data_IF_919583630289
#
_entry.id   IF_919583630289
#
_cell.length_a   1.000
_cell.length_b   1.000
_cell.length_c   1.000
_cell.angle_alpha   90.00
_cell.angle_beta   90.00
_cell.angle_gamma   90.00
#
_symmetry.space_group_name_H-M   'P 1'
#
loop_
_entity.id
_entity.type
_entity.pdbx_description
1 polymer ?
#
# COMPACT_ATOMS: atom_id res chain seq x y z
N UNK A 1 -8.57 -9.16 -1.95
CA UNK A 1 -7.35 -7.94 -1.88
C UNK A 1 -7.59 -6.98 -1.24
N UNK A 2 -6.80 -6.03 -0.08
CA UNK A 2 -6.86 -5.26 0.17
C UNK A 2 -6.45 -4.00 -0.50
N UNK A 3 -7.02 -3.18 -1.22
CA UNK A 3 -6.71 -2.59 -2.27
C UNK A 3 -6.33 -1.18 -1.50
N UNK A 4 -4.76 -1.13 -1.79
CA UNK A 4 -3.86 0.00 -0.89
C UNK A 4 -4.32 1.49 -2.11
N UNK A 5 -5.02 2.06 -1.18
CA UNK A 5 -5.83 3.16 -2.09
C UNK A 5 -4.67 4.36 -2.34
N UNK A 6 -3.77 4.58 -1.64
CA UNK A 6 -2.69 5.35 -1.83
C UNK A 6 -1.73 4.91 -3.20
N UNK A 7 -1.80 3.50 -3.40
CA UNK A 7 -0.69 3.68 -4.24
C UNK A 7 -1.68 3.08 -5.45
N UNK A 8 -2.55 3.27 -5.98
CA UNK A 8 -3.76 2.90 -7.00
C UNK A 8 -3.69 4.93 -7.06
N UNK A 9 -4.03 6.07 -6.03
CA UNK A 9 -4.23 7.31 -6.59
C UNK A 9 -2.99 7.80 -7.22
N UNK A 10 -1.69 7.07 -6.71
CA UNK A 10 -0.68 7.56 -7.21
C UNK A 10 -0.26 7.52 -8.45
N UNK A 11 -0.42 5.68 -8.66
CA UNK A 11 -0.46 5.17 -10.16
C UNK A 11 -1.26 5.80 -11.35
N UNK A 12 -2.37 5.89 -10.70
CA UNK A 12 -3.48 6.59 -11.46
C UNK A 12 -2.80 8.30 -12.07
N UNK A 13 -2.06 9.11 -11.20
CA UNK A 13 -1.94 10.24 -11.22
C UNK A 13 -0.46 10.43 -11.98
N UNK A 14 0.52 9.09 -11.61
CA UNK A 14 1.64 9.45 -12.47
C UNK A 14 2.14 8.03 -13.61
N UNK A 15 1.34 7.36 -13.94
CA UNK A 15 1.75 6.45 -15.02
C UNK A 15 1.78 7.25 -16.43
N UNK A 16 1.08 7.99 -16.32
CA UNK A 16 1.22 8.66 -17.94
C UNK A 16 2.49 9.77 -17.73
N UNK A 17 3.24 9.56 -19.07
CA UNK A 17 4.76 9.87 -18.76
C UNK A 17 4.94 11.35 -18.82
N UNK A 18 3.72 12.29 -19.28
CA UNK A 18 3.70 13.86 -19.26
C UNK A 18 3.90 13.92 -17.44
N UNK A 19 2.80 13.31 -17.19
CA UNK A 19 2.53 13.66 -15.68
C UNK A 19 4.19 13.32 -14.76
N UNK A 20 4.70 12.11 -14.95
CA UNK A 20 6.00 11.38 -14.35
C UNK A 20 6.93 12.42 -14.98
N UNK A 21 6.83 13.63 -15.75
CA UNK A 21 7.56 14.11 -15.97
C UNK A 21 7.95 15.39 -15.25
N UNK A 22 6.56 15.90 -15.17
CA UNK A 22 6.56 17.19 -14.00
C UNK A 22 6.87 17.06 -13.32
N UNK A 23 6.65 15.82 -12.62
CA UNK A 23 7.41 15.09 -11.04
C UNK A 23 9.09 15.38 -11.11
N UNK A 24 9.50 14.75 -11.91
CA UNK A 24 10.84 14.79 -11.89
C UNK A 24 11.41 16.13 -12.78
N UNK A 25 10.83 16.96 -13.09
CA UNK A 25 11.72 18.67 -13.28
C UNK A 25 11.43 18.91 -12.07
N UNK A 26 10.26 19.13 -11.36
CA UNK A 26 10.44 19.47 -9.88
C UNK A 26 11.28 19.12 -9.26
N UNK A 27 11.51 17.86 -8.56
CA UNK A 27 12.74 17.60 -7.78
C UNK A 27 13.97 17.31 -8.20
N UNK A 28 14.55 17.59 -9.66
CA UNK A 28 15.76 17.23 -10.24
C UNK A 28 16.38 18.16 -10.04
N UNK A 29 17.45 18.34 -9.86
CA UNK A 29 19.07 19.65 -10.17
C UNK A 29 18.26 20.14 -11.74
N UNK A 30 18.50 21.53 -11.58
CA UNK A 30 18.10 21.88 -12.60
C UNK A 30 18.93 21.46 -13.71
N UNK A 31 20.82 21.12 -13.96
CA UNK A 31 21.19 21.16 -14.89
C UNK A 31 20.78 19.72 -15.37
N UNK A 32 20.19 18.72 -14.41
CA UNK A 32 20.09 17.45 -14.55
C UNK A 32 18.80 17.28 -15.54
N UNK A 33 18.19 18.03 -15.18
CA UNK A 33 16.74 18.10 -15.97
C UNK A 33 16.96 18.58 -17.37
N UNK A 34 17.98 19.80 -17.33
CA UNK A 34 18.12 20.31 -18.79
C UNK A 34 19.00 19.17 -19.77
N UNK A 35 19.71 18.35 -19.21
CA UNK A 35 20.30 17.54 -19.90
C UNK A 35 19.23 16.76 -20.02
N UNK A 36 18.28 16.17 -20.06
CA UNK A 36 17.15 15.23 -20.12
C UNK A 36 16.72 15.36 -21.40
N UNK A 37 16.11 14.63 -22.68
CA UNK A 37 15.21 14.85 -23.63
C UNK A 37 14.12 14.33 -23.20
N UNK A 38 13.31 15.44 -22.74
CA UNK A 38 11.98 14.56 -21.89
C UNK A 38 10.73 14.34 -22.99
N UNK A 39 10.92 15.16 -24.61
CA UNK A 39 10.21 14.41 -25.62
C UNK A 39 10.27 12.75 -25.69
N UNK A 40 11.38 12.03 -24.95
CA UNK A 40 11.64 10.45 -25.03
C UNK A 40 11.10 10.21 -24.08
N UNK A 41 10.96 10.23 -23.18
CA UNK A 41 9.96 9.55 -22.08
C UNK A 41 9.19 8.45 -22.11
N UNK A 42 9.32 7.66 -22.14
CA UNK A 42 8.33 6.32 -22.15
C UNK A 42 8.21 5.02 -21.04
N UNK A 43 7.13 5.09 -20.77
CA UNK A 43 7.04 3.78 -19.21
C UNK A 43 7.63 2.86 -19.85
N UNK A 44 8.14 2.09 -18.95
CA UNK A 44 8.93 0.90 -18.93
C UNK A 44 7.35 0.00 -18.46
N UNK A 45 7.67 -1.38 -18.97
CA UNK A 45 6.23 -2.11 -18.60
C UNK A 45 7.00 -2.97 -17.53
N UNK A 46 6.37 -4.06 -16.55
CA UNK A 46 6.70 -4.53 -15.78
C UNK A 46 7.52 -5.68 -15.97
N UNK A 47 8.41 -5.80 -16.83
CA UNK A 47 9.01 -6.67 -17.09
C UNK A 47 9.94 -6.25 -16.46
N UNK A 48 10.32 -5.43 -16.02
CA UNK A 48 11.72 -4.93 -15.77
C UNK A 48 11.70 -4.38 -14.25
N UNK A 49 10.32 -4.42 -13.66
CA UNK A 49 9.65 -4.28 -12.25
C UNK A 49 9.58 -6.01 -11.95
N UNK A 50 10.33 -6.38 -10.92
CA UNK A 50 9.92 -7.33 -10.10
C UNK A 50 8.91 -8.37 -9.66
N UNK A 51 8.02 -9.23 -9.90
CA UNK A 51 7.12 -9.37 -9.70
C UNK A 51 6.54 -9.43 -8.23
N UNK A 52 7.55 -9.73 -7.69
CA UNK A 52 7.54 -9.82 -5.87
C UNK A 52 7.83 -8.58 -5.33
N UNK A 53 7.56 -7.41 -6.15
CA UNK A 53 7.57 -5.78 -5.81
C UNK A 53 6.53 -5.35 -6.22
N UNK A 54 5.89 -5.78 -7.84
CA UNK A 54 4.59 -5.05 -7.92
C UNK A 54 3.34 -5.26 -7.06
N UNK A 55 3.40 -6.10 -6.13
CA UNK A 55 2.35 -6.35 -5.10
C UNK A 55 2.55 -5.49 -3.74
N UNK A 56 3.65 -4.93 -3.65
CA UNK A 56 3.96 -4.14 -2.51
C UNK A 56 4.26 -3.11 -2.58
N UNK A 57 4.52 -1.91 -3.99
CA UNK A 57 4.72 -0.80 -3.98
C UNK A 57 4.47 0.07 -5.34
N UNK A 58 3.55 1.06 -5.14
CA UNK A 58 3.21 1.76 -6.79
C UNK A 58 4.57 2.36 -7.07
N UNK A 59 5.43 1.38 -7.64
CA UNK A 59 6.34 1.57 -7.80
C UNK A 59 6.00 2.39 -10.22
N UNK A 60 6.62 2.71 -10.40
CA UNK A 60 6.95 3.86 -11.60
C UNK A 60 8.50 3.96 -12.14
N UNK A 61 8.66 3.54 -13.45
CA UNK A 61 9.64 3.09 -14.22
C UNK A 61 9.63 4.01 -15.61
N UNK A 62 10.30 4.64 -15.49
CA UNK A 62 10.42 5.01 -17.57
C UNK A 62 11.78 5.24 -17.77
N UNK A 63 11.63 4.69 -19.53
CA UNK A 63 13.38 5.14 -19.88
C UNK A 63 13.00 6.82 -20.49
N UNK A 64 14.27 7.28 -20.69
CA UNK A 64 14.71 8.58 -21.09
C UNK A 64 15.81 8.52 -21.91
N UNK A 65 16.18 9.73 -22.79
CA UNK A 65 17.50 10.19 -23.16
C UNK A 65 18.24 11.07 -22.26
N UNK A 66 19.62 10.59 -21.79
CA UNK A 66 19.92 11.78 -20.96
C UNK A 66 21.60 12.07 -21.80
N UNK A 67 21.74 13.19 -22.01
CA UNK A 67 22.61 13.75 -23.33
C UNK A 67 22.91 12.86 -24.20
N UNK A 68 22.03 12.20 -24.98
CA UNK A 68 21.82 10.85 -25.98
C UNK A 68 22.04 9.95 -25.38
N UNK A 69 22.21 9.44 -24.16
CA UNK A 69 22.20 8.39 -23.89
C UNK A 69 21.17 7.58 -23.38
N UNK A 70 20.74 6.42 -23.42
CA UNK A 70 19.66 5.73 -22.50
C UNK A 70 19.79 5.72 -20.76
N UNK A 71 18.96 6.17 -20.10
CA UNK A 71 18.41 6.47 -18.71
C UNK A 71 17.20 5.88 -18.39
N UNK A 72 17.01 5.89 -16.81
CA UNK A 72 15.91 5.55 -16.50
C UNK A 72 15.94 6.31 -15.57
N UNK A 73 14.35 6.53 -15.20
CA UNK A 73 13.85 7.51 -14.11
C UNK A 73 12.74 6.61 -13.09
N UNK A 74 13.04 6.56 -11.80
CA UNK A 74 12.31 5.27 -10.93
C UNK A 74 11.59 6.54 -10.00
N UNK A 75 10.46 6.16 -9.93
CA UNK A 75 9.33 6.99 -9.10
C UNK A 75 9.03 5.79 -8.10
N UNK A 76 8.86 6.13 -6.54
CA UNK A 76 8.51 5.39 -5.98
C UNK A 76 7.30 6.16 -4.50
N UNK A 77 6.34 6.06 -4.64
CA UNK A 77 5.77 6.69 -3.50
C UNK A 77 5.97 5.77 -1.81
N UNK A 78 5.98 6.20 -1.04
CA UNK A 78 6.46 5.82 0.34
C UNK A 78 5.24 7.04 0.84
N UNK A 79 4.39 5.54 1.72
CA UNK A 79 2.99 5.81 2.31
C UNK A 79 3.36 5.33 3.47
N UNK A 80 4.34 4.90 4.37
CA UNK A 80 4.41 4.58 5.58
C UNK A 80 4.69 5.32 6.90
N UNK A 81 3.09 5.68 7.70
CA UNK A 81 3.19 6.19 9.20
C UNK A 81 4.05 5.53 9.89
N UNK A 82 4.86 4.84 9.88
CA UNK A 82 5.80 3.93 11.30
C UNK A 82 7.15 4.41 10.17
N UNK A 83 8.20 4.69 11.05
CA UNK A 83 9.92 5.34 10.20
C UNK A 83 9.96 4.26 9.03
N UNK A 84 9.72 4.26 7.38
CA UNK A 84 11.15 3.71 7.04
C UNK A 84 12.22 4.36 7.33
N UNK A 85 13.33 4.28 8.30
CA UNK A 85 14.55 4.54 8.75
C UNK A 85 15.60 3.88 7.69
N UNK A 86 15.27 2.76 6.77
CA UNK A 86 15.93 2.08 6.20
C UNK A 86 15.57 2.56 4.80
N UNK A 87 14.90 3.30 4.10
CA UNK A 87 14.28 3.72 3.21
C UNK A 87 15.21 3.44 2.17
N UNK A 88 16.71 4.36 2.65
CA UNK A 88 18.23 4.50 1.16
C UNK A 88 18.03 3.34 1.28
N UNK A 89 18.35 2.24 1.99
CA UNK A 89 18.50 0.90 1.96
C UNK A 89 17.82 0.14 0.54
N UNK A 90 16.36 -0.17 1.28
CA UNK A 90 15.46 -0.76 0.51
C UNK A 90 15.43 -0.01 -1.08
N UNK A 91 15.36 1.56 -1.22
CA UNK A 91 15.89 1.93 -2.17
C UNK A 91 16.85 1.32 -3.07
N UNK A 92 17.85 1.25 -2.84
CA UNK A 92 19.36 0.58 -3.15
C UNK A 92 19.20 -0.74 -4.05
N UNK A 93 17.97 -1.75 -2.99
CA UNK A 93 18.00 -2.93 -3.23
C UNK A 93 17.16 -2.84 -4.58
N UNK A 94 15.75 -2.07 -4.86
CA UNK A 94 15.34 -2.11 -6.02
C UNK A 94 15.82 -1.74 -7.26
N UNK A 95 16.79 -0.45 -6.92
CA UNK A 95 18.13 0.09 -8.12
C UNK A 95 18.71 -1.32 -8.45
N UNK A 96 19.46 -1.95 -7.42
CA UNK A 96 20.36 -3.47 -7.81
C UNK A 96 18.94 -4.46 -8.59
N UNK A 97 18.02 -4.27 -8.29
CA UNK A 97 17.14 -5.29 -8.57
C UNK A 97 16.77 -5.24 -10.32
N UNK A 98 16.67 -3.58 -10.66
CA UNK A 98 16.30 -3.16 -12.08
C UNK A 98 17.80 -3.20 -12.93
N UNK A 99 18.65 -3.18 -12.25
CA UNK A 99 19.61 -3.35 -13.10
C UNK A 99 20.48 -4.26 -13.14
N UNK A 100 20.37 -5.54 -12.49
CA UNK A 100 20.09 -6.90 -12.51
C UNK A 100 19.35 -7.86 -13.52
N UNK A 101 17.90 -7.02 -13.59
CA UNK A 101 17.07 -7.37 -14.73
C UNK A 101 17.82 -6.61 -16.80
N UNK A 102 17.60 -5.66 -16.22
CA UNK A 102 18.37 -5.06 -17.24
C UNK A 102 19.67 -5.48 -17.60
N UNK A 103 20.98 -6.17 -17.04
CA UNK A 103 21.89 -7.17 -17.11
C UNK A 103 21.38 -8.27 -17.75
N UNK A 104 20.30 -8.58 -17.50
CA UNK A 104 19.93 -10.54 -18.06
C UNK A 104 19.30 -10.14 -19.29
N UNK A 105 18.81 -8.95 -20.35
CA UNK A 105 18.31 -8.97 -21.24
C UNK A 105 18.67 -7.93 -22.31
N UNK A 106 19.99 -7.37 -21.91
CA UNK A 106 20.53 -6.26 -22.32
C UNK A 106 22.01 -6.46 -22.29
N UNK A 107 22.86 -7.10 -21.83
CA UNK A 107 23.82 -7.18 -20.80
C UNK A 107 24.69 -5.76 -20.35
N UNK A 108 25.78 -5.14 -20.77
CA UNK A 108 26.83 -4.32 -20.08
C UNK A 108 26.54 -3.04 -21.08
N UNK A 109 26.96 -1.97 -20.87
CA UNK A 109 26.89 -1.16 -19.63
C UNK A 109 25.33 -0.70 -18.97
N UNK A 110 25.37 -1.11 -17.56
CA UNK A 110 23.92 -0.77 -17.09
C UNK A 110 23.60 0.92 -17.14
N UNK A 111 22.40 0.84 -17.61
CA UNK A 111 21.99 2.23 -17.60
C UNK A 111 21.63 3.34 -15.99
N UNK A 112 22.04 4.60 -16.28
CA UNK A 112 21.77 4.86 -15.43
C UNK A 112 19.84 5.42 -14.71
N UNK A 113 20.37 5.48 -13.76
CA UNK A 113 18.74 5.04 -12.70
C UNK A 113 18.65 6.56 -11.78
N UNK A 114 18.00 7.23 -12.40
CA UNK A 114 17.74 8.45 -10.94
C UNK A 114 15.99 8.44 -10.16
N UNK A 115 16.22 7.87 -9.13
CA UNK A 115 15.03 7.52 -8.16
C UNK A 115 14.72 8.41 -7.68
N UNK A 116 13.72 8.80 -7.13
CA UNK A 116 12.96 9.56 -6.92
C UNK A 116 11.71 9.37 -6.07
N UNK A 117 11.62 10.02 -5.05
CA UNK A 117 10.92 9.18 -3.80
C UNK A 117 9.45 10.12 -3.50
N UNK A 118 8.26 10.10 -3.43
CA UNK A 118 7.48 10.65 -2.30
C UNK A 118 6.62 10.47 -1.51
N UNK A 119 6.89 11.28 -0.32
CA UNK A 119 6.76 10.55 0.94
C UNK A 119 5.56 11.72 1.56
N UNK A 120 4.47 10.97 1.82
CA UNK A 120 3.48 11.91 2.44
C UNK A 120 3.31 11.44 4.15
N UNK A 121 4.23 11.40 4.63
CA UNK A 121 3.85 10.91 6.02
C UNK A 121 3.36 12.17 6.57
N UNK A 122 2.71 11.82 7.87
CA UNK A 122 1.80 13.38 8.32
C UNK A 122 3.23 13.93 9.19
N UNK A 123 3.80 13.86 9.66
CA UNK A 123 5.03 13.94 10.19
C UNK A 123 6.35 14.74 9.78
N UNK A 124 5.45 14.59 8.01
CA UNK A 124 7.13 14.70 7.40
C UNK A 124 8.20 13.73 7.32
N UNK A 125 9.39 13.71 6.19
CA UNK A 125 10.23 12.84 6.01
C UNK A 125 11.56 12.92 7.03
N UNK A 126 11.76 11.94 8.22
CA UNK A 126 12.42 11.80 9.25
C UNK A 126 13.30 10.93 9.03
N UNK A 127 13.17 9.87 8.05
CA UNK A 127 14.14 9.39 7.75
C UNK A 127 15.84 9.63 7.11
N UNK A 128 16.91 9.26 7.04
CA UNK A 128 18.22 9.45 6.45
C UNK A 128 18.17 9.46 4.88
N UNK A 129 18.28 10.73 4.50
CA UNK A 129 18.85 11.09 2.74
C UNK A 129 19.42 10.27 2.19
N UNK A 130 20.05 9.32 3.34
CA UNK A 130 21.42 8.86 2.14
C UNK A 130 22.09 7.36 2.76
N UNK A 131 22.59 6.76 1.90
CA UNK A 131 22.92 4.68 2.74
C UNK A 131 23.60 5.30 3.68
N UNK A 132 24.83 5.85 3.23
CA UNK A 132 25.72 6.56 4.84
C UNK A 132 25.11 6.60 6.16
N UNK A 133 24.07 7.46 6.06
CA UNK A 133 23.08 7.86 7.38
C UNK A 133 22.89 6.65 8.11
N UNK A 134 22.66 5.61 7.72
CA UNK A 134 22.36 4.31 7.88
C UNK A 134 24.02 3.23 8.61
N UNK A 135 25.47 4.20 8.33
CA UNK A 135 26.23 3.36 8.87
C UNK A 135 26.92 3.79 9.85
N UNK A 136 27.18 2.41 10.62
CA UNK A 136 28.18 3.15 11.97
C UNK A 136 29.89 2.06 11.44
N UNK A 137 30.58 2.82 12.00
CA UNK A 137 30.56 4.08 12.16
C UNK A 137 30.66 4.77 11.05
N UNK A 138 30.07 6.27 10.77
CA UNK A 138 29.96 7.24 9.84
C UNK A 138 30.77 7.51 8.72
N UNK A 139 30.86 7.33 7.25
CA UNK A 139 31.82 7.09 6.46
C UNK A 139 32.90 8.36 6.44
N UNK A 140 31.96 9.51 6.52
CA UNK A 140 32.53 10.95 7.12
C UNK A 140 33.82 11.01 8.20
N UNK A 141 33.21 9.91 9.09
CA UNK A 141 34.34 10.25 10.31
C UNK A 141 35.40 9.81 9.86
N UNK A 142 35.99 9.58 9.21
CA UNK A 142 37.11 8.89 8.60
C UNK A 142 37.52 9.46 7.35
N UNK A 143 38.71 10.62 7.53
CA UNK A 143 39.14 11.08 6.05
C UNK A 143 39.50 9.87 4.92
N UNK A 144 38.48 10.30 3.81
CA UNK A 144 39.15 8.78 2.39
C UNK A 144 38.46 7.87 2.77
N UNK A 145 37.34 7.90 3.93
CA UNK A 145 36.80 6.42 4.00
C UNK A 145 35.32 6.51 2.89
N UNK A 146 34.35 7.91 2.70
CA UNK A 146 33.26 8.00 2.45
C UNK A 146 33.06 7.34 0.89
N UNK A 147 34.07 7.34 -0.17
CA UNK A 147 34.31 6.78 -1.22
C UNK A 147 34.49 5.44 -1.38
N UNK A 148 35.01 4.64 -0.71
CA UNK A 148 35.24 3.14 -0.58
C UNK A 148 33.99 2.61 0.03
N UNK A 149 33.21 3.42 0.33
CA UNK A 149 31.93 2.58 1.24
C UNK A 149 30.78 3.45 -0.01
N UNK A 150 29.85 2.21 -0.17
CA UNK A 150 28.80 2.52 -1.25
C UNK A 150 27.57 3.82 -0.28
N UNK A 151 27.24 4.85 -1.82
CA UNK A 151 26.49 5.45 -1.10
C UNK A 151 25.08 5.48 -2.32
N UNK A 152 23.95 6.24 -1.41
CA UNK A 152 22.95 6.51 -2.49
C UNK A 152 22.12 7.47 -2.07
N UNK A 153 21.79 8.49 -2.52
CA UNK A 153 20.74 9.60 -2.02
C UNK A 153 19.64 9.62 -3.09
N UNK A 154 18.60 9.30 -2.90
CA UNK A 154 17.03 9.39 -3.66
C UNK A 154 16.94 10.68 -3.37
N UNK A 155 16.10 11.19 -4.84
CA UNK A 155 15.20 12.40 -4.25
C UNK A 155 14.53 12.29 -3.61
N UNK A 156 13.81 13.13 -2.45
CA UNK A 156 13.17 13.09 -1.86
C UNK A 156 11.43 14.04 -1.81
N UNK A 157 10.61 14.05 -2.13
CA UNK A 157 9.97 15.06 -2.41
C UNK A 157 9.05 14.56 -1.23
N UNK A 158 8.64 15.36 -0.28
CA UNK A 158 8.14 15.70 0.83
C UNK A 158 7.43 16.65 0.70
N UNK A 159 6.01 15.60 0.71
CA UNK A 159 4.63 16.41 0.87
C UNK A 159 4.18 17.02 2.05
N UNK A 160 5.03 16.97 3.08
CA UNK A 160 4.55 17.38 4.12
C UNK A 160 5.02 18.68 4.94
N UNK A 161 5.91 19.48 4.16
CA UNK A 161 6.94 20.61 3.70
C UNK A 161 6.40 21.59 2.99
N UNK A 162 5.26 21.31 2.18
CA UNK A 162 4.78 22.20 1.26
C UNK A 162 3.25 22.76 1.54
N UNK A 163 3.12 23.77 1.52
CA UNK A 163 2.01 24.60 1.74
C UNK A 163 0.76 24.29 0.47
N UNK A 164 -0.35 24.92 0.49
CA UNK A 164 -1.26 24.70 -0.61
C UNK A 164 -0.57 25.98 -1.75
N UNK A 165 -0.20 26.93 -1.76
CA UNK A 165 0.39 28.16 -2.00
C UNK A 165 1.76 26.99 -2.95
N UNK A 166 2.42 27.02 -2.42
CA UNK A 166 3.82 25.78 -3.26
C UNK A 166 3.24 25.02 -4.06
N UNK A 167 2.50 24.17 -3.51
CA UNK A 167 1.66 22.74 -4.20
C UNK A 167 1.04 23.75 -5.58
N UNK A 168 0.37 24.88 -5.33
CA UNK A 168 -0.39 25.39 -6.52
C UNK A 168 0.68 25.96 -7.82
N UNK A 169 1.75 26.32 -6.97
CA UNK A 169 2.80 26.87 -8.06
C UNK A 169 3.17 26.28 -8.30
N UNK A 170 3.26 24.95 -8.36
CA UNK A 170 4.23 23.56 -9.32
C UNK A 170 3.27 23.63 -10.65
N UNK A 171 4.41 23.33 -11.31
CA UNK A 171 4.40 23.30 -12.92
C UNK A 171 3.71 21.85 -12.97
N UNK A 172 2.89 21.01 -12.66
CA UNK A 172 2.17 19.63 -12.94
C UNK A 172 0.44 19.90 -13.51
N UNK A 173 0.59 18.93 -14.00
CA UNK A 173 -0.96 19.20 -14.36
C UNK A 173 -1.87 18.95 -13.51
N UNK A 174 -3.20 19.19 -13.68
CA UNK A 174 -4.14 19.59 -12.87
C UNK A 174 -4.30 18.11 -11.81
N UNK A 175 -4.27 16.78 -12.15
CA UNK A 175 -5.19 16.22 -11.98
C UNK A 175 -4.02 15.57 -11.30
N UNK A 176 -2.35 15.22 -11.45
CA UNK A 176 -1.47 14.88 -10.55
C UNK A 176 -1.05 15.91 -9.58
N UNK A 177 -1.48 17.31 -9.73
CA UNK A 177 -1.27 17.96 -8.58
C UNK A 177 -2.29 18.31 -7.82
N UNK A 178 -3.52 17.75 -7.77
CA UNK A 178 -4.75 17.31 -7.32
C UNK A 178 -4.42 15.96 -6.52
N UNK A 179 -4.00 14.98 -6.78
CA UNK A 179 -3.41 13.80 -6.41
C UNK A 179 -2.57 14.15 -5.33
N UNK A 180 -1.55 14.87 -5.40
CA UNK A 180 -0.75 15.19 -4.55
C UNK A 180 -1.41 15.53 -3.33
N UNK A 181 -2.14 16.81 -3.51
CA UNK A 181 -2.93 17.54 -2.39
C UNK A 181 -3.71 16.31 -1.81
N UNK A 182 -4.64 15.71 -2.29
CA UNK A 182 -5.71 14.38 -1.48
C UNK A 182 -4.10 13.51 -0.77
N UNK A 183 -3.05 12.66 -1.31
CA UNK A 183 -1.99 12.14 -0.95
C UNK A 183 -1.75 13.01 0.57
N UNK A 184 -1.55 14.39 0.68
CA UNK A 184 -1.28 15.46 2.02
C UNK A 184 -2.27 14.85 2.64
N UNK A 185 -3.09 15.55 2.66
CA UNK A 185 -4.43 16.36 2.98
C UNK A 185 -5.45 14.52 3.13
N UNK A 186 -5.24 13.87 2.15
CA UNK A 186 -6.47 13.16 2.83
C UNK A 186 -7.16 12.28 3.83
N UNK A 187 -6.23 12.48 5.01
CA UNK A 187 -5.89 11.95 6.02
C UNK A 187 -6.97 12.29 7.25
N UNK A 188 -7.32 13.81 6.65
CA UNK A 188 -7.77 15.14 7.24
C UNK A 188 -8.54 15.64 6.43
N UNK A 189 -10.04 15.27 7.10
CA UNK A 189 -11.08 15.46 6.24
C UNK A 189 -11.56 16.99 6.33
N UNK A 190 -11.65 17.54 7.77
CA UNK A 190 -12.06 18.85 8.02
C UNK A 190 -10.81 19.64 7.81
N UNK A 191 -9.43 19.53 6.94
CA UNK A 191 -8.88 20.13 6.12
C UNK A 191 -9.24 19.97 4.94
N UNK A 192 -9.30 18.93 4.23
CA UNK A 192 -10.33 18.90 3.23
C UNK A 192 -10.78 19.83 2.88
N UNK A 193 -12.32 19.70 3.77
CA UNK A 193 -13.63 20.56 3.45
C UNK A 193 -12.95 22.12 3.58
N UNK A 194 -11.89 22.56 5.04
CA UNK A 194 -11.44 23.95 4.85
C UNK A 194 -11.17 24.38 4.04
N UNK A 195 -9.95 23.43 3.40
CA UNK A 195 -9.35 24.23 2.22
C UNK A 195 -9.50 24.21 0.88
N UNK A 196 -11.36 23.62 0.40
CA UNK A 196 -11.19 23.08 -0.51
C UNK A 196 -11.77 24.10 -1.50
N UNK A 197 -11.91 24.96 -1.23
CA UNK A 197 -11.90 26.59 -2.49
C UNK A 197 -10.95 26.74 -2.75
N UNK A 198 -9.39 26.43 -2.63
CA UNK A 198 -8.17 26.67 -2.76
C UNK A 198 -8.28 25.71 -3.79
N UNK A 199 -8.68 24.39 -3.83
CA UNK A 199 -8.83 23.24 -5.01
C UNK A 199 -9.40 23.39 -6.04
N UNK A 200 -10.47 24.02 -5.86
CA UNK A 200 -12.11 23.97 -6.44
C UNK A 200 -12.23 24.32 -8.06
N UNK A 201 -10.46 25.13 -8.61
CA UNK A 201 -10.51 25.82 -9.93
C UNK A 201 -9.73 24.33 -10.80
N UNK A 202 -8.85 23.62 -9.37
CA UNK A 202 -7.98 22.31 -10.01
C UNK A 202 -9.11 21.30 -10.49
N UNK A 203 -9.78 21.28 -9.56
CA UNK A 203 -10.95 20.44 -9.73
C UNK A 203 -11.63 20.25 -10.65
N UNK A 204 -11.81 21.84 -11.20
CA UNK A 204 -12.69 21.97 -12.74
C UNK A 204 -11.90 21.60 -13.67
N UNK A 205 -10.60 21.92 -13.45
CA UNK A 205 -9.66 21.66 -14.42
C UNK A 205 -9.56 20.46 -15.36
N UNK A 206 -9.38 19.33 -14.23
CA UNK A 206 -9.68 18.12 -14.38
C UNK A 206 -10.87 17.62 -15.03
N UNK A 207 -11.75 17.87 -14.62
CA UNK A 207 -13.16 17.96 -14.78
C UNK A 207 -13.12 17.93 -16.42
N UNK A 208 -12.70 19.22 -17.16
CA UNK A 208 -12.30 19.12 -18.26
C UNK A 208 -11.97 18.84 -19.48
N UNK A 209 -10.81 18.01 -18.82
CA UNK A 209 -9.85 16.91 -19.63
C UNK A 209 -10.65 15.88 -19.92
N UNK A 210 -10.64 15.50 -21.25
CA UNK A 210 -11.37 14.16 -21.69
C UNK A 210 -11.64 13.10 -20.63
N UNK A 211 -10.62 12.56 -20.08
CA UNK A 211 -10.89 11.51 -19.16
C UNK A 211 -11.09 12.29 -17.16
N UNK A 212 -11.58 13.42 -17.68
CA UNK A 212 -11.68 14.19 -16.31
C UNK A 212 -13.08 13.48 -15.56
N UNK A 213 -13.89 12.89 -15.78
CA UNK A 213 -14.76 12.57 -15.06
C UNK A 213 -14.37 11.22 -14.02
N UNK A 214 -13.43 10.29 -14.87
CA UNK A 214 -12.68 9.61 -14.15
C UNK A 214 -11.93 9.92 -13.21
N UNK A 215 -11.10 10.75 -13.34
CA UNK A 215 -9.61 11.19 -12.76
C UNK A 215 -10.34 11.75 -11.50
N UNK A 216 -11.74 12.31 -11.19
CA UNK A 216 -12.02 13.13 -10.29
C UNK A 216 -12.52 11.89 -9.30
N UNK A 217 -13.01 10.53 -10.49
CA UNK A 217 -14.03 9.40 -9.19
C UNK A 217 -12.90 9.08 -8.44
N UNK A 218 -11.62 8.50 -9.41
CA UNK A 218 -10.68 8.26 -8.14
C UNK A 218 -10.11 8.91 -7.07
N UNK A 219 -10.23 10.12 -7.49
CA UNK A 219 -9.77 11.35 -6.03
C UNK A 219 -10.75 11.03 -4.95
N UNK A 220 -12.19 11.15 -5.36
CA UNK A 220 -12.99 10.69 -4.39
C UNK A 220 -13.34 9.36 -4.14
N UNK A 221 -13.10 8.54 -4.62
CA UNK A 221 -12.84 6.89 -4.06
C UNK A 221 -11.77 7.12 -3.52
N UNK A 222 -10.19 7.53 -3.17
CA UNK A 222 -9.19 7.63 -2.68
C UNK A 222 -9.73 8.32 -1.19
N UNK A 223 -10.41 9.53 -1.18
CA UNK A 223 -10.42 10.11 0.08
C UNK A 223 -11.61 9.24 0.69
N UNK A 224 -13.14 8.89 0.58
CA UNK A 224 -13.62 7.70 0.78
C UNK A 224 -13.00 6.92 1.42
N UNK A 225 -12.24 6.47 0.96
CA UNK A 225 -11.63 5.10 1.36
C UNK A 225 -11.00 5.49 2.70
N UNK A 226 -9.92 6.56 2.87
CA UNK A 226 -9.05 6.57 3.50
C UNK A 226 -9.21 7.72 4.93
N UNK A 227 -10.93 8.11 4.35
CA UNK A 227 -11.64 8.95 5.91
C UNK A 227 -12.47 8.07 6.03
N UNK A 228 -13.12 6.95 5.70
CA UNK A 228 -14.15 6.30 5.95
C UNK A 228 -15.71 7.00 5.82
N UNK A 229 -16.55 6.27 5.66
CA UNK A 229 -17.90 6.85 5.15
C UNK A 229 -18.56 7.78 5.85
N UNK A 230 -18.58 8.13 6.83
CA UNK A 230 -19.43 9.18 7.76
C UNK A 230 -18.47 10.47 7.69
N UNK A 231 -17.01 10.43 7.57
CA UNK A 231 -17.04 11.39 6.95
C UNK A 231 -16.56 12.24 5.53
N UNK A 232 -16.46 10.83 4.68
CA UNK A 232 -16.93 11.29 3.41
C UNK A 232 -18.27 11.64 2.94
N UNK A 233 -19.06 11.62 3.94
CA UNK A 233 -20.95 12.30 3.77
C UNK A 233 -20.44 13.43 3.92
N UNK A 234 -19.64 14.13 4.82
CA UNK A 234 -19.55 15.82 4.98
C UNK A 234 -18.66 16.22 3.77
N UNK A 235 -17.67 15.36 3.50
CA UNK A 235 -16.98 16.13 2.39
C UNK A 235 -17.88 16.03 1.17
N UNK A 236 -18.56 15.23 0.53
CA UNK A 236 -19.42 14.97 -0.87
C UNK A 236 -20.57 16.24 -0.66
N UNK A 237 -20.80 16.69 0.70
CA UNK A 237 -22.02 17.36 1.00
C UNK A 237 -21.51 19.23 0.76
N UNK A 238 -20.19 19.12 0.90
CA UNK A 238 -19.49 20.54 0.71
C UNK A 238 -18.56 20.33 -0.78
N UNK A 239 -18.46 19.42 -1.70
CA UNK A 239 -18.55 18.82 -3.23
C UNK A 239 -19.98 19.53 -4.16
N UNK A 240 -20.54 18.89 -3.68
CA UNK A 240 -22.02 19.35 -3.76
C UNK A 240 -22.71 20.69 -3.69
N UNK A 241 -22.55 21.30 -2.67
CA UNK A 241 -22.36 22.50 -2.98
C UNK A 241 -21.35 23.95 -3.40
N UNK A 242 -20.29 23.29 -4.00
CA UNK A 242 -19.56 23.93 -3.96
C UNK A 242 -18.77 23.94 -5.61
N UNK A 243 -19.06 23.13 -5.54
CA UNK A 243 -18.68 21.85 -7.21
C UNK A 243 -19.52 20.97 -7.63
N UNK A 244 -21.01 21.04 -8.05
CA UNK A 244 -22.13 20.70 -8.21
C UNK A 244 -22.02 19.83 -9.83
N UNK A 245 -20.89 20.20 -10.44
CA UNK A 245 -20.38 18.97 -11.56
C UNK A 245 -19.87 17.44 -11.34
N UNK A 246 -19.28 17.54 -9.86
CA UNK A 246 -18.90 16.97 -9.37
C UNK A 246 -19.47 16.03 -8.46
N UNK A 247 -20.89 16.54 -8.48
CA UNK A 247 -22.11 16.12 -7.04
C UNK A 247 -22.44 14.53 -7.80
N UNK A 248 -22.65 14.11 -9.18
CA UNK A 248 -23.29 13.16 -9.28
C UNK A 248 -21.95 11.95 -9.26
N UNK A 249 -21.02 12.35 -9.97
CA UNK A 249 -19.37 11.73 -9.53
C UNK A 249 -19.46 11.21 -7.96
N UNK A 250 -19.98 12.12 -6.98
CA UNK A 250 -19.19 11.84 -5.10
C UNK A 250 -20.49 10.78 -5.45
N UNK A 251 -21.45 10.69 -5.47
CA UNK A 251 -22.90 10.48 -5.40
C UNK A 251 -22.72 8.88 -6.03
N UNK A 252 -22.31 8.89 -7.11
CA UNK A 252 -21.96 7.52 -7.52
C UNK A 252 -21.14 6.34 -6.95
N UNK A 253 -19.67 7.44 -6.33
CA UNK A 253 -18.94 6.22 -5.97
C UNK A 253 -18.84 5.99 -4.57
N UNK A 254 -19.81 6.80 -3.52
CA UNK A 254 -20.22 6.57 -2.50
C UNK A 254 -21.56 4.96 -2.53
N UNK A 255 -22.21 5.05 -3.64
CA UNK A 255 -23.49 3.81 -3.49
C UNK A 255 -22.43 2.91 -4.14
N UNK A 256 -21.19 2.63 -4.98
CA UNK A 256 -20.32 1.87 -5.16
C UNK A 256 -19.61 1.12 -4.00
N UNK A 257 -18.98 2.24 -3.18
CA UNK A 257 -18.77 1.37 -1.90
C UNK A 257 -19.51 1.23 -0.93
N UNK A 258 -21.13 1.45 -0.84
CA UNK A 258 -21.41 1.21 -0.31
C UNK A 258 -22.17 -0.21 -0.65
N UNK A 259 -22.43 -0.35 -1.63
CA UNK A 259 -22.52 -1.81 -2.48
C UNK A 259 -21.23 -2.92 -1.98
N UNK A 260 -20.37 -2.69 -2.63
CA UNK A 260 -18.92 -3.08 -2.41
C UNK A 260 -18.79 -3.72 -0.95
N UNK A 261 -18.70 -2.94 0.55
CA UNK A 261 -19.54 -3.05 1.92
C UNK A 261 -20.30 -4.45 2.13
N UNK A 262 -21.60 -3.95 1.67
CA UNK A 262 -22.34 -5.30 1.89
C UNK A 262 -22.23 -6.07 1.13
N UNK A 263 -21.27 -6.39 0.03
CA UNK A 263 -21.43 -7.77 -1.12
C UNK A 263 -20.05 -8.32 0.08
N UNK A 264 -18.76 -7.69 0.39
CA UNK A 264 -17.73 -7.88 1.67
C UNK A 264 -18.30 -8.61 2.70
N UNK A 265 -19.28 -7.90 3.12
CA UNK A 265 -19.73 -8.47 4.38
C UNK A 265 -20.85 -9.89 4.68
N UNK A 266 -21.61 -9.97 3.53
CA UNK A 266 -22.46 -10.82 3.01
C UNK A 266 -21.32 -12.12 2.71
N UNK A 267 -20.28 -11.83 2.44
CA UNK A 267 -19.25 -13.32 1.96
C UNK A 267 -18.71 -13.47 3.15
N UNK A 268 -18.01 -12.43 4.01
CA UNK A 268 -17.40 -12.79 5.05
C UNK A 268 -18.74 -13.33 6.40
N UNK A 269 -19.66 -12.92 6.14
CA UNK A 269 -20.49 -13.46 6.99
C UNK A 269 -20.84 -14.88 6.97
N UNK A 270 -21.00 -15.30 5.28
CA UNK A 270 -21.55 -16.83 4.94
C UNK A 270 -20.31 -17.43 5.34
N UNK A 271 -19.09 -16.89 4.80
CA UNK A 271 -17.91 -17.69 5.44
C UNK A 271 -17.72 -17.87 6.81
N UNK A 272 -17.60 -17.27 7.55
CA UNK A 272 -17.73 -17.43 8.86
C UNK A 272 -18.99 -18.12 9.59
N UNK A 273 -20.08 -17.64 8.93
CA UNK A 273 -21.17 -19.08 9.26
C UNK A 273 -21.05 -20.50 8.91
N UNK A 274 -20.46 -20.43 7.74
CA UNK A 274 -20.04 -22.01 7.03
C UNK A 274 -18.71 -22.33 8.30
N UNK A 275 -17.88 -22.10 8.61
CA UNK A 275 -16.76 -22.23 9.11
C UNK A 275 -17.62 -22.45 10.61
N UNK A 276 -18.05 -21.64 11.72
CA UNK A 276 -18.98 -22.20 13.03
C UNK A 276 -19.89 -23.49 12.51
N UNK A 277 -20.54 -23.54 11.37
CA UNK A 277 -21.31 -24.35 11.49
C UNK A 277 -20.65 -25.82 11.14
N UNK A 278 -19.77 -25.61 10.36
CA UNK A 278 -18.82 -26.63 10.28
C UNK A 278 -18.34 -27.55 11.70
N UNK A 279 -17.70 -26.19 12.56
CA UNK A 279 -17.36 -26.71 13.79
C UNK A 279 -18.38 -27.51 14.43
N UNK A 280 -19.58 -26.40 14.69
CA UNK A 280 -20.59 -27.49 15.44
C UNK A 280 -21.17 -28.55 15.14
N UNK A 281 -21.07 -28.92 14.08
CA UNK A 281 -21.93 -29.88 13.39
C UNK A 281 -20.49 -31.20 14.17
N UNK A 282 -19.39 -31.21 14.21
CA UNK A 282 -18.11 -31.95 14.37
C UNK A 282 -18.11 -32.05 16.01
N UNK A 283 -18.42 -31.08 16.73
CA UNK A 283 -18.80 -31.08 18.31
C UNK A 283 -19.60 -32.02 18.59
N UNK A 284 -20.76 -31.78 17.64
CA UNK A 284 -22.09 -32.61 17.85
C UNK A 284 -22.04 -34.19 17.58
N UNK A 285 -21.13 -34.29 16.29
CA UNK A 285 -20.53 -35.60 16.09
C UNK A 285 -19.69 -36.36 17.24
N UNK A 286 -18.63 -35.66 17.73
CA UNK A 286 -17.50 -36.20 18.22
C UNK A 286 -18.34 -36.19 19.96
N UNK A 287 -19.12 -35.70 20.25
CA UNK A 287 -19.93 -35.83 21.58
C UNK A 287 -21.13 -37.24 21.12
N UNK A 288 -21.67 -37.71 19.96
CA UNK A 288 -22.33 -38.60 19.91
C UNK A 288 -21.26 -39.80 19.93
N UNK A 289 -20.09 -39.96 19.12
CA UNK A 289 -19.21 -40.97 18.93
C UNK A 289 -18.83 -41.55 20.14
N UNK A 290 -18.35 -40.18 21.34
CA UNK A 290 -17.72 -40.80 22.83
C UNK A 290 -18.94 -41.10 23.63
N UNK A 291 -20.20 -40.73 23.63
CA UNK A 291 -21.08 -41.06 24.27
C UNK A 291 -21.95 -42.56 23.88
N UNK A 292 -21.42 -43.20 22.78
CA UNK A 292 -21.50 -44.95 22.29
C UNK A 292 -20.25 -45.52 22.69
N UNK A 293 -18.99 -44.50 22.91
CA UNK A 293 -17.90 -45.39 22.91
C UNK A 293 -17.62 -45.33 24.67
N UNK A 294 -18.29 -44.45 25.46
CA UNK A 294 -17.41 -44.46 26.44
C UNK A 294 -18.67 -43.88 27.46
N UNK A 295 -20.15 -44.15 27.08
CA UNK A 295 -21.09 -44.08 27.34
C UNK A 295 -21.43 -42.33 28.23
N UNK A 296 -22.87 -42.29 29.21
CA UNK A 296 -22.81 -40.71 29.54
C UNK A 296 -21.50 -39.58 29.45
N UNK A 297 -21.80 -38.87 28.92
CA UNK A 297 -20.61 -37.78 28.90
C UNK A 297 -21.06 -36.73 30.01
N UNK A 298 -19.91 -36.17 31.14
CA UNK A 298 -20.79 -35.47 31.92
C UNK A 298 -20.69 -34.14 31.55
N UNK A 299 -21.40 -33.08 31.98
CA UNK A 299 -21.37 -31.41 31.73
C UNK A 299 -20.22 -30.79 31.02
N UNK A 300 -19.32 -31.14 32.26
CA UNK A 300 -17.72 -30.25 31.44
C UNK A 300 -17.10 -31.07 30.45
N UNK A 301 -17.22 -32.57 30.18
CA UNK A 301 -17.22 -33.05 29.20
C UNK A 301 -17.59 -32.54 27.91
N UNK A 302 -18.81 -32.37 27.49
CA UNK A 302 -19.53 -31.36 26.40
C UNK A 302 -18.99 -30.18 25.96
N UNK A 303 -18.80 -30.02 27.13
CA UNK A 303 -19.06 -27.70 27.23
C UNK A 303 -17.13 -27.95 26.88
N UNK A 304 -16.31 -28.77 27.00
CA UNK A 304 -14.94 -28.71 25.97
C UNK A 304 -14.83 -28.99 25.05
N UNK A 305 -15.80 -29.48 24.67
CA UNK A 305 -15.85 -30.27 23.19
C UNK A 305 -16.44 -29.22 22.50
N UNK A 306 -17.73 -28.34 23.13
CA UNK A 306 -18.44 -27.61 21.99
C UNK A 306 -17.44 -25.93 22.16
N UNK A 307 -16.81 -25.73 23.00
CA UNK A 307 -15.24 -24.72 22.75
C UNK A 307 -13.93 -25.25 22.13
N UNK A 308 -14.18 -26.60 22.24
CA UNK A 308 -12.74 -26.76 21.01
C UNK A 308 -12.70 -26.27 19.66
N UNK A 309 -11.33 -25.80 19.37
CA UNK A 309 -11.13 -25.21 18.00
C UNK A 309 -11.14 -26.59 17.14
N UNK A 310 -11.54 -26.03 15.96
CA UNK A 310 -11.67 -27.00 14.99
C UNK A 310 -10.31 -27.93 14.61
N UNK A 311 -9.18 -27.58 14.55
CA UNK A 311 -7.89 -28.06 15.27
C UNK A 311 -7.84 -29.48 16.18
N UNK A 312 -8.30 -28.90 17.05
CA UNK A 312 -9.06 -30.13 18.33
C UNK A 312 -10.06 -30.95 18.11
N UNK A 313 -10.68 -30.39 17.57
CA UNK A 313 -12.15 -31.18 17.08
C UNK A 313 -11.62 -32.55 16.03
N UNK A 314 -10.97 -31.90 14.60
CA UNK A 314 -9.85 -33.17 14.28
C UNK A 314 -9.21 -33.82 15.02
N UNK A 315 -8.40 -33.73 15.66
CA UNK A 315 -7.45 -34.61 16.74
C UNK A 315 -8.26 -35.49 17.30
N UNK A 316 -9.37 -35.14 18.10
CA UNK A 316 -10.11 -35.68 19.09
C UNK A 316 -11.70 -36.71 18.27
N UNK A 317 -11.30 -36.49 16.82
CA UNK A 317 -12.44 -37.48 16.05
C UNK A 317 -11.48 -37.92 15.71
N UNK A 318 -10.28 -38.37 15.23
CA UNK A 318 -8.97 -39.03 15.07
C UNK A 318 -9.16 -40.39 15.79
N UNK A 319 -8.65 -39.19 17.30
CA UNK A 319 -8.22 -40.23 18.26
C UNK A 319 -9.41 -41.05 19.47
N UNK A 320 -10.31 -40.63 18.69
CA UNK A 320 -12.06 -41.36 19.69
C UNK A 320 -12.02 -42.99 19.67
N UNK A 321 -11.23 -43.43 18.13
CA UNK A 321 -10.91 -44.82 17.59
C UNK A 321 -9.85 -45.89 18.51
N UNK A 322 -8.75 -45.14 19.08
CA UNK A 322 -7.49 -45.73 19.30
C UNK A 322 -7.47 -45.35 21.51
N UNK A 323 -8.55 -44.59 21.53
CA UNK A 323 -8.16 -43.70 22.92
C UNK A 323 -9.24 -44.85 23.63
N UNK A 324 -8.56 -44.89 24.62
CA UNK A 324 -9.09 -46.21 25.78
C UNK A 324 -9.68 -45.46 27.47
N UNK A 325 -9.59 -43.98 27.26
CA UNK A 325 -9.78 -43.18 28.08
C UNK A 325 -10.56 -41.79 27.53
N UNK A 326 -11.36 -40.90 27.85
CA UNK A 326 -11.53 -39.31 27.89
C UNK A 326 -10.44 -39.00 28.32
N UNK A 327 -9.88 -39.15 29.53
CA UNK A 327 -8.75 -38.54 30.17
C UNK A 327 -7.16 -38.52 29.00
N UNK A 328 -7.25 -39.93 28.69
CA UNK A 328 -6.35 -39.68 27.32
C UNK A 328 -6.47 -39.02 25.95
N UNK A 329 -7.98 -39.01 25.54
CA UNK A 329 -8.09 -38.00 24.63
C UNK A 329 -8.10 -36.94 24.64
N UNK A 330 -8.23 -36.08 25.37
CA UNK A 330 -7.71 -35.32 26.16
C UNK A 330 -6.57 -34.39 26.89
N UNK A 331 -5.99 -35.51 26.74
CA UNK A 331 -4.50 -34.64 27.34
C UNK A 331 -3.67 -34.27 26.14
N UNK A 332 -3.32 -33.02 26.56
CA UNK A 332 -2.38 -32.58 25.75
C UNK A 332 -1.46 -32.85 25.50
N UNK A 333 -0.87 -32.73 24.05
CA UNK A 333 0.71 -33.13 23.35
C UNK A 333 1.70 -32.26 24.21
N UNK A 334 1.60 -31.35 25.12
CA UNK A 334 2.36 -30.54 26.22
C UNK A 334 2.50 -31.37 27.69
N UNK A 335 2.04 -31.97 27.47
CA UNK A 335 2.30 -32.84 29.04
C UNK A 335 3.12 -34.39 29.05
N UNK A 336 3.11 -34.78 27.79
CA UNK A 336 3.86 -35.74 27.40
C UNK A 336 4.95 -35.91 27.34
N UNK A 337 5.60 -34.46 27.69
CA UNK A 337 6.86 -34.17 27.08
C UNK A 337 8.10 -33.81 28.84
N UNK A 338 6.58 -34.19 29.71
CA UNK A 338 8.24 -34.37 31.22
C UNK A 338 8.34 -35.51 31.61
N UNK A 339 9.90 -35.75 31.35
CA UNK A 339 10.91 -36.55 32.10
C UNK A 339 10.46 -36.38 33.16
N UNK A 340 9.94 -38.27 33.68
CA UNK A 340 10.02 -38.65 35.33
C UNK A 340 11.50 -38.12 35.46
N UNK A 341 11.77 -37.58 36.71
CA UNK A 341 12.61 -37.33 37.63
C UNK A 341 12.91 -38.50 38.70
#
# INVERSE_FOLDING_TARGET
MTSRPHDALFKAAFETPRHAMGLFQLVLPPDVSAAISWSSITPESGTFIDPDLVDQHSDLLFSVQLDGTPALLYLLLEHQSTHASDMPLRMAEYLLRVWRRYQKGHGLPLPLILPALVSHAPNGWTASRSLHGLVEPPPASIPGLAPLVLNHCPLVLDLADSDDDKLRDWALAAFPKLALVVLRDGRDPERLRRDFNHWRDTFREVLRAPNGAEAVAQVLRYVALVTGNMRFEEFRATIREQLPEAGEIAMTIAEELRQEGLQQGLQQGLQQGLQQGRQQERAELLVKQLALKFGTLSPACVARIESATYEQLERYIEGVLTAESLEFLFADASDSLRPEA
#
